data_IF_703495837775
#
_entry.id   IF_703495837775
#
_cell.length_a   1.000
_cell.length_b   1.000
_cell.length_c   1.000
_cell.angle_alpha   90.00
_cell.angle_beta   90.00
_cell.angle_gamma   90.00
#
_symmetry.space_group_name_H-M   'P 1'
#
loop_
_entity.id
_entity.type
_entity.pdbx_description
1 polymer ?
#
# COMPACT_ATOMS: atom_id res chain seq x y z
N UNK A 1 -12.95 -6.67 19.43
CA UNK A 1 -12.69 -8.63 20.20
C UNK A 1 -13.59 -9.30 19.50
N UNK A 2 -13.69 -10.11 18.23
CA UNK A 2 -14.41 -11.27 18.28
C UNK A 2 -14.64 -12.28 19.65
N UNK A 3 -15.86 -12.26 19.30
CA UNK A 3 -16.48 -12.67 21.09
C UNK A 3 -16.75 -14.49 20.29
N UNK A 4 -17.13 -15.23 20.02
CA UNK A 4 -17.32 -16.53 18.94
C UNK A 4 -15.76 -17.26 19.06
N UNK A 5 -15.90 -18.39 19.45
CA UNK A 5 -15.14 -19.51 19.03
C UNK A 5 -14.98 -19.93 17.33
N UNK A 6 -14.01 -19.76 16.43
CA UNK A 6 -14.40 -19.38 15.20
C UNK A 6 -12.87 -19.29 14.60
N UNK A 7 -12.32 -18.99 13.28
CA UNK A 7 -11.07 -18.42 12.78
C UNK A 7 -12.13 -17.58 11.70
N UNK A 8 -12.90 -16.24 11.93
CA UNK A 8 -13.65 -15.20 11.53
C UNK A 8 -12.72 -13.97 10.85
N UNK A 9 -11.55 -14.71 9.83
CA UNK A 9 -10.94 -13.86 9.12
C UNK A 9 -11.47 -12.64 8.60
N UNK A 10 -12.97 -12.96 7.46
CA UNK A 10 -13.43 -12.04 7.16
C UNK A 10 -14.02 -10.93 8.25
N UNK A 11 -14.38 -11.11 9.36
CA UNK A 11 -14.71 -10.21 10.30
C UNK A 11 -13.62 -9.22 10.99
N UNK A 12 -12.68 -9.90 11.13
CA UNK A 12 -10.93 -9.53 11.57
C UNK A 12 -11.02 -8.25 10.29
N UNK A 13 -11.12 -8.56 8.81
CA UNK A 13 -10.19 -7.64 7.75
C UNK A 13 -11.29 -6.60 7.98
N UNK A 14 -12.39 -6.89 7.99
CA UNK A 14 -14.20 -6.00 8.12
C UNK A 14 -13.46 -4.72 9.19
N UNK A 15 -13.30 -5.11 10.44
CA UNK A 15 -13.08 -4.24 11.32
C UNK A 15 -11.32 -3.81 11.39
N UNK A 16 -11.00 -4.49 10.50
CA UNK A 16 -9.69 -3.68 10.60
C UNK A 16 -9.45 -2.42 9.70
N UNK A 17 -10.79 -2.71 8.62
CA UNK A 17 -10.87 -1.33 7.25
C UNK A 17 -11.42 0.23 8.27
N UNK A 18 -11.55 -0.35 9.54
CA UNK A 18 -12.19 0.90 10.34
C UNK A 18 -11.34 1.54 11.03
N UNK A 19 -9.92 0.89 11.29
CA UNK A 19 -8.94 1.40 11.77
C UNK A 19 -7.96 2.81 11.24
N UNK A 20 -8.33 2.16 9.60
CA UNK A 20 -7.40 3.45 8.85
C UNK A 20 -7.48 4.83 9.20
N UNK A 21 -6.55 5.77 8.56
CA UNK A 21 -6.97 6.93 8.91
C UNK A 21 -7.05 7.65 7.14
N UNK A 22 -8.49 8.03 7.28
CA UNK A 22 -8.74 8.50 5.77
C UNK A 22 -8.63 9.73 5.03
N UNK A 23 -7.70 10.44 5.59
CA UNK A 23 -7.51 12.19 5.49
C UNK A 23 -5.82 11.95 4.35
N UNK A 24 -4.74 10.99 5.45
CA UNK A 24 -3.85 10.71 4.40
C UNK A 24 -3.51 9.63 3.86
N UNK A 25 -2.94 10.51 2.66
CA UNK A 25 -2.47 9.35 1.37
C UNK A 25 -1.35 8.41 1.60
N UNK A 26 -1.32 7.47 2.54
CA UNK A 26 -0.27 6.71 3.09
C UNK A 26 -0.93 5.01 2.54
N UNK A 27 0.14 4.66 2.62
CA UNK A 27 0.25 3.10 2.32
C UNK A 27 -0.44 2.29 3.30
N UNK A 28 -1.76 1.83 3.16
CA UNK A 28 -2.30 0.86 4.22
C UNK A 28 -2.14 -0.69 4.17
N UNK A 29 -1.62 -1.45 4.92
CA UNK A 29 -1.38 -2.66 5.33
C UNK A 29 -1.74 -3.20 6.56
N UNK A 30 -2.60 -4.02 5.92
CA UNK A 30 -3.13 -5.47 7.13
C UNK A 30 -2.31 -6.28 7.05
N UNK A 31 -1.16 -7.38 8.01
CA UNK A 31 -0.69 -8.03 8.57
C UNK A 31 -2.12 -9.25 9.08
N UNK A 32 -1.89 -10.38 8.66
CA UNK A 32 -3.02 -12.03 9.56
C UNK A 32 -1.94 -12.74 9.38
N UNK A 33 -2.02 -13.28 11.09
CA UNK A 33 -1.30 -14.07 11.93
C UNK A 33 -2.03 -15.26 11.97
N UNK A 34 -2.47 -16.64 10.91
CA UNK A 34 -3.08 -17.30 11.32
C UNK A 34 -2.95 -18.55 10.65
N UNK A 35 -3.25 -20.03 11.01
CA UNK A 35 -3.04 -21.41 10.56
C UNK A 35 -4.12 -21.30 9.32
N UNK A 36 -5.32 -20.60 8.67
CA UNK A 36 -5.75 -20.25 7.95
C UNK A 36 -7.22 -21.59 8.12
N UNK A 37 -7.54 -22.14 9.01
CA UNK A 37 -8.52 -23.15 8.92
C UNK A 37 -10.32 -22.51 9.44
N UNK A 38 -10.65 -22.19 8.72
CA UNK A 38 -12.02 -21.59 8.18
C UNK A 38 -12.30 -21.26 6.54
N UNK A 39 -13.90 -21.03 6.48
CA UNK A 39 -14.45 -20.63 5.17
C UNK A 39 -13.58 -19.03 4.49
N UNK A 40 -12.97 -20.30 3.80
CA UNK A 40 -12.26 -19.53 2.57
C UNK A 40 -12.75 -18.50 1.40
N UNK A 41 -13.74 -19.09 0.95
CA UNK A 41 -14.81 -18.08 0.36
C UNK A 41 -14.92 -17.23 0.44
N UNK A 42 -15.70 -16.40 1.72
CA UNK A 42 -16.25 -15.46 2.39
C UNK A 42 -14.39 -14.37 2.73
N UNK A 43 -13.70 -14.73 3.13
CA UNK A 43 -12.64 -14.17 3.58
C UNK A 43 -11.63 -13.11 2.65
N UNK A 44 -11.82 -14.23 1.03
CA UNK A 44 -11.36 -13.63 0.14
C UNK A 44 -12.06 -12.41 -0.83
N UNK A 45 -12.97 -12.46 -0.69
CA UNK A 45 -14.22 -11.62 -1.14
C UNK A 45 -13.72 -10.64 0.01
N UNK A 46 -13.97 -10.67 1.01
CA UNK A 46 -14.07 -9.62 1.58
C UNK A 46 -12.19 -8.86 1.14
N UNK A 47 -10.96 -9.46 1.08
CA UNK A 47 -9.86 -9.03 1.20
C UNK A 47 -9.55 -8.60 -0.71
N UNK A 48 -10.46 -8.62 -1.42
CA UNK A 48 -10.76 -8.01 -2.81
C UNK A 48 -11.46 -6.36 -2.55
N UNK A 49 -12.28 -6.76 -1.49
CA UNK A 49 -13.14 -5.08 -0.81
C UNK A 49 -11.70 -4.37 -0.41
N UNK A 50 -11.34 -4.91 0.73
CA UNK A 50 -10.09 -4.43 1.12
C UNK A 50 -8.89 -3.40 0.35
N UNK A 51 -8.78 -4.52 -0.96
CA UNK A 51 -8.12 -3.83 -1.73
C UNK A 51 -8.37 -2.81 -2.43
N UNK A 52 -9.65 -2.38 -2.91
CA UNK A 52 -10.59 -1.66 -3.41
C UNK A 52 -10.21 -0.10 -2.59
N UNK A 53 -9.81 -0.56 -1.49
CA UNK A 53 -9.89 0.46 -0.49
C UNK A 53 -8.70 1.16 -0.11
N UNK A 54 -7.46 0.48 -1.22
CA UNK A 54 -6.00 0.81 -0.72
C UNK A 54 -5.32 -0.17 0.32
N UNK A 55 -5.91 -1.20 0.72
CA UNK A 55 -5.20 -1.97 1.65
C UNK A 55 -4.90 -3.09 1.26
N UNK A 56 -3.33 -3.17 1.26
CA UNK A 56 -3.18 -4.85 1.09
C UNK A 56 -2.97 -5.09 2.68
N UNK A 57 -2.77 -6.70 2.21
CA UNK A 57 -3.19 -7.65 2.90
C UNK A 57 -1.82 -8.82 3.05
N UNK A 58 -0.94 -8.69 4.07
CA UNK A 58 0.01 -10.03 4.22
C UNK A 58 -0.47 -10.58 5.10
N UNK A 59 -0.38 -12.20 4.61
CA UNK A 59 -1.12 -13.17 5.69
C UNK A 59 0.11 -14.13 5.68
N UNK A 60 0.13 -14.44 7.13
CA UNK A 60 1.55 -15.42 7.84
C UNK A 60 1.00 -16.53 8.46
N UNK A 61 1.39 -18.22 7.59
CA UNK A 61 1.01 -18.83 8.33
C UNK A 61 1.54 -19.33 9.01
N UNK A 62 0.72 -19.56 10.14
CA UNK A 62 1.54 -20.29 11.56
C UNK A 62 1.16 -21.89 11.73
N UNK A 63 2.02 -22.94 12.00
CA UNK A 63 1.40 -24.47 12.32
C UNK A 63 2.14 -25.09 11.06
N UNK A 64 1.77 -26.42 11.21
CA UNK A 64 2.10 -27.42 9.71
C UNK A 64 0.92 -27.51 9.54
N UNK A 65 1.38 -27.96 7.99
CA UNK A 65 0.08 -28.68 7.17
C UNK A 65 -0.19 -30.28 7.09
N UNK A 66 0.62 -30.91 8.42
CA UNK A 66 0.59 -32.16 8.47
C UNK A 66 -0.56 -32.29 10.00
N UNK A 67 -0.55 -30.97 11.16
CA UNK A 67 -1.44 -30.93 12.12
C UNK A 67 -0.73 -31.56 12.96
N UNK A 68 -1.15 -31.08 13.61
CA UNK A 68 -0.94 -31.36 15.46
C UNK A 68 -1.96 -31.43 16.10
N UNK A 69 -2.22 -32.04 17.16
CA UNK A 69 -3.13 -32.15 18.39
C UNK A 69 -3.50 -30.84 19.49
N UNK A 70 -4.52 -30.40 19.76
CA UNK A 70 -4.19 -29.08 20.55
C UNK A 70 -4.13 -29.53 22.03
N UNK A 71 -3.04 -28.99 22.76
CA UNK A 71 -2.93 -29.64 24.19
C UNK A 71 -3.46 -28.73 25.02
N UNK A 72 -4.09 -29.26 26.20
CA UNK A 72 -4.81 -28.49 27.05
C UNK A 72 -3.61 -28.69 28.54
N UNK A 73 -2.94 -28.17 29.30
CA UNK A 73 -1.94 -27.96 30.12
C UNK A 73 -2.69 -27.33 31.22
N UNK A 74 -2.12 -27.86 32.06
CA UNK A 74 -2.32 -27.19 33.86
C UNK A 74 -1.10 -25.93 34.29
N UNK A 75 -1.75 -25.09 35.15
CA UNK A 75 -1.54 -24.23 35.49
C UNK A 75 0.47 -24.31 35.84
N UNK A 76 0.86 -25.39 35.24
CA UNK A 76 2.51 -25.90 35.67
C UNK A 76 2.96 -26.03 34.10
N UNK A 77 1.99 -26.06 33.20
CA UNK A 77 2.45 -26.29 32.24
C UNK A 77 2.81 -27.58 31.50
N UNK A 78 1.93 -28.59 32.30
CA UNK A 78 2.11 -30.27 32.12
C UNK A 78 0.94 -30.62 30.99
N UNK A 79 1.17 -31.11 30.32
CA UNK A 79 0.14 -31.75 28.96
C UNK A 79 -0.89 -32.74 29.56
N UNK A 80 -2.01 -32.39 30.32
CA UNK A 80 -3.09 -33.27 30.93
C UNK A 80 -3.90 -33.64 29.81
N UNK A 81 -4.57 -33.42 28.61
CA UNK A 81 -5.28 -33.81 27.65
C UNK A 81 -5.08 -33.58 26.20
N UNK A 82 -5.89 -33.66 25.41
CA UNK A 82 -5.91 -32.99 24.35
C UNK A 82 -7.40 -32.49 23.67
N UNK A 83 -7.57 -31.15 23.20
CA UNK A 83 -8.81 -31.04 22.93
C UNK A 83 -9.63 -31.58 21.86
N UNK A 84 -10.73 -32.20 22.40
CA UNK A 84 -12.35 -33.09 22.33
C UNK A 84 -12.79 -32.66 21.20
N UNK A 85 -13.53 -32.80 20.03
CA UNK A 85 -14.75 -32.29 19.62
C UNK A 85 -15.59 -32.66 20.22
N UNK A 86 -17.18 -32.95 19.99
CA UNK A 86 -18.57 -33.09 20.30
C UNK A 86 -18.76 -34.42 20.64
N UNK A 87 -17.72 -35.00 19.73
CA UNK A 87 -17.76 -36.64 19.40
C UNK A 87 -16.85 -37.42 20.20
N UNK A 88 -16.28 -36.52 20.71
CA UNK A 88 -14.75 -37.24 21.69
C UNK A 88 -13.55 -37.50 21.23
N UNK A 89 -13.95 -37.07 19.78
CA UNK A 89 -12.23 -37.47 19.14
C UNK A 89 -11.38 -36.25 19.48
N UNK A 90 -9.72 -36.50 19.01
CA UNK A 90 -9.23 -35.08 19.20
C UNK A 90 -9.06 -34.14 18.12
N UNK A 91 -9.53 -33.34 18.30
CA UNK A 91 -9.37 -32.01 17.18
C UNK A 91 -7.58 -32.24 16.79
N UNK A 92 -7.68 -32.04 15.35
CA UNK A 92 -6.12 -31.95 14.67
C UNK A 92 -6.64 -30.93 14.31
N UNK A 93 -5.56 -29.64 14.59
CA UNK A 93 -5.77 -28.51 13.84
C UNK A 93 -3.95 -28.45 12.51
N UNK A 94 -4.87 -27.56 11.20
CA UNK A 94 -3.52 -27.52 10.73
C UNK A 94 -3.36 -26.40 9.62
N UNK A 95 -2.10 -26.08 9.28
CA UNK A 95 -2.07 -24.91 8.19
C UNK A 95 -2.59 -25.48 6.90
N UNK A 96 -3.50 -24.62 6.63
CA UNK A 96 -4.27 -24.41 5.29
C UNK A 96 -3.49 -23.02 4.38
N UNK A 97 -2.18 -23.08 4.21
CA UNK A 97 -1.78 -22.34 3.30
C UNK A 97 -2.22 -21.38 2.13
N UNK A 98 -3.61 -22.45 1.22
CA UNK A 98 -3.43 -22.20 0.24
C UNK A 98 -5.36 -20.82 0.48
N UNK A 99 -5.77 -21.26 1.46
CA UNK A 99 -6.65 -20.21 1.91
C UNK A 99 -6.31 -19.09 2.38
N UNK A 100 -4.63 -18.96 3.22
CA UNK A 100 -3.86 -17.98 2.99
C UNK A 100 -3.46 -17.06 2.02
N UNK A 101 -2.87 -17.89 1.04
CA UNK A 101 -2.35 -17.59 0.17
C UNK A 101 -3.82 -16.74 -0.87
N UNK A 102 -4.72 -17.33 -1.09
CA UNK A 102 -6.09 -16.90 -2.00
C UNK A 102 -6.20 -15.19 -1.52
N UNK A 103 -6.44 -14.97 0.12
CA UNK A 103 -6.66 -13.66 0.57
C UNK A 103 -5.45 -12.80 0.24
N UNK A 104 -4.19 -13.40 -0.10
CA UNK A 104 -3.18 -12.61 0.06
C UNK A 104 -3.24 -11.77 -1.67
N UNK A 105 -3.42 -13.30 -2.63
CA UNK A 105 -3.56 -12.37 -3.99
C UNK A 105 -4.78 -11.48 -3.95
N UNK A 106 -5.89 -11.80 -3.83
CA UNK A 106 -6.79 -11.19 -3.96
C UNK A 106 -6.62 -9.53 -3.12
N UNK A 107 -5.98 -9.61 -2.17
CA UNK A 107 -5.72 -7.99 -1.48
C UNK A 107 -4.55 -7.87 -2.23
N UNK A 108 -4.01 -7.67 -3.33
CA UNK A 108 -2.63 -7.63 -3.57
C UNK A 108 -1.60 -7.30 -2.62
N UNK A 109 -1.29 -8.47 -1.75
CA UNK A 109 -0.27 -8.06 -0.53
C UNK A 109 0.62 -9.71 -0.86
N UNK A 110 0.86 -10.54 0.10
CA UNK A 110 2.04 -11.20 0.16
C UNK A 110 1.58 -12.14 1.24
N UNK A 111 1.80 -13.74 0.67
CA UNK A 111 2.19 -14.99 2.15
C UNK A 111 3.40 -15.39 2.51
N UNK A 112 3.38 -15.35 3.42
CA UNK A 112 4.72 -15.60 4.03
C UNK A 112 4.42 -16.64 4.94
N UNK A 113 5.43 -17.91 5.15
CA UNK A 113 5.37 -19.08 5.72
C UNK A 113 6.46 -18.33 7.56
N UNK A 114 5.22 -18.83 8.14
CA UNK A 114 5.82 -18.15 9.53
C UNK A 114 6.65 -19.34 10.74
N UNK A 115 6.81 -20.40 9.95
CA UNK A 115 7.84 -21.60 10.36
C UNK A 115 9.01 -21.09 11.19
N UNK A 116 9.75 -19.95 10.65
CA UNK A 116 11.14 -19.30 11.12
C UNK A 116 10.61 -17.42 10.96
N UNK A 117 11.04 -17.39 12.45
CA UNK A 117 10.25 -16.37 12.92
C UNK A 117 11.19 -15.05 12.54
N UNK A 118 12.85 -15.38 12.39
CA UNK A 118 13.78 -14.17 11.86
C UNK A 118 12.93 -13.62 10.22
N UNK A 119 13.06 -14.77 9.46
CA UNK A 119 12.72 -14.84 8.10
C UNK A 119 11.55 -14.40 7.98
N UNK A 120 10.56 -14.09 8.67
CA UNK A 120 9.22 -13.49 8.36
C UNK A 120 9.32 -12.49 8.66
N UNK A 121 10.50 -11.97 9.83
CA UNK A 121 10.49 -10.55 9.92
C UNK A 121 11.26 -9.59 9.17
N UNK A 122 12.38 -9.75 8.38
CA UNK A 122 13.27 -9.42 7.37
C UNK A 122 12.32 -9.24 6.08
N UNK A 123 11.38 -10.31 5.20
CA UNK A 123 10.28 -10.37 4.13
C UNK A 123 9.68 -9.38 4.90
N UNK A 124 8.87 -8.99 5.65
CA UNK A 124 8.23 -8.33 6.27
C UNK A 124 8.84 -7.07 5.92
N UNK A 125 10.04 -6.59 6.46
CA UNK A 125 10.79 -5.25 6.08
C UNK A 125 10.91 -4.73 4.60
N UNK A 126 11.18 -5.96 4.11
CA UNK A 126 11.68 -5.65 2.57
C UNK A 126 10.58 -5.31 1.76
N UNK A 127 9.58 -5.74 2.21
CA UNK A 127 8.26 -5.69 1.52
C UNK A 127 7.73 -4.02 1.79
N UNK A 128 7.69 -3.80 3.23
CA UNK A 128 7.29 -2.29 3.69
C UNK A 128 7.86 -1.50 2.63
N UNK A 129 9.50 -1.49 3.68
CA UNK A 129 10.59 -0.69 2.36
C UNK A 129 10.12 -0.54 1.01
N UNK A 130 10.23 -1.60 0.32
CA UNK A 130 9.66 -1.10 -0.97
C UNK A 130 8.56 -0.70 -1.44
N UNK A 131 7.49 -0.69 -1.00
CA UNK A 131 6.19 0.13 -0.78
C UNK A 131 6.74 1.49 -0.36
N UNK A 132 7.22 1.96 0.51
CA UNK A 132 7.54 3.11 0.84
C UNK A 132 8.78 4.17 -0.37
N UNK A 133 9.23 3.41 -1.04
CA UNK A 133 10.17 3.78 -2.08
C UNK A 133 9.07 4.09 -3.30
N UNK A 134 8.30 2.80 -3.47
CA UNK A 134 7.50 3.20 -4.53
C UNK A 134 6.72 5.07 -4.66
N UNK A 135 5.80 4.44 -3.56
CA UNK A 135 5.15 5.69 -2.72
C UNK A 135 5.75 6.94 -2.82
N UNK A 136 7.43 7.40 -2.54
CA UNK A 136 8.64 8.23 -2.16
C UNK A 136 8.57 8.93 -3.77
N UNK A 137 9.15 7.61 -4.98
CA UNK A 137 9.05 8.06 -6.25
C UNK A 137 7.37 8.47 -6.90
N UNK A 138 6.54 8.09 -6.61
CA UNK A 138 5.35 8.60 -7.66
C UNK A 138 5.20 9.87 -6.95
N UNK A 139 5.23 10.45 -5.59
CA UNK A 139 4.94 12.04 -5.05
C UNK A 139 6.28 12.47 -5.87
N UNK A 140 7.43 12.43 -6.30
CA UNK A 140 8.60 13.16 -6.61
C UNK A 140 7.66 13.22 -8.32
N UNK A 141 7.37 11.95 -9.18
CA UNK A 141 6.86 12.61 -10.59
C UNK A 141 5.14 13.28 -10.12
N UNK A 142 4.58 13.19 -8.81
CA UNK A 142 3.66 14.21 -8.97
C UNK A 142 3.75 15.53 -8.49
N UNK A 143 5.02 16.30 -7.84
CA UNK A 143 5.82 17.14 -7.66
C UNK A 143 6.50 17.92 -8.63
N UNK A 144 5.73 17.92 -9.75
CA UNK A 144 6.67 18.96 -11.03
C UNK A 144 7.07 20.13 -10.94
N UNK A 145 7.95 20.92 -10.96
CA UNK A 145 8.72 22.04 -10.33
C UNK A 145 8.09 22.26 -11.76
N UNK A 146 7.45 23.71 -11.50
CA UNK A 146 7.20 24.74 -12.54
C UNK A 146 8.10 25.27 -13.10
N UNK A 147 8.12 25.03 -14.43
CA UNK A 147 9.53 25.94 -15.27
C UNK A 147 9.38 27.17 -15.83
N UNK A 148 8.07 27.59 -15.68
CA UNK A 148 7.34 28.44 -16.33
C UNK A 148 8.36 30.14 -15.80
N UNK A 149 9.38 30.11 -14.83
CA UNK A 149 9.87 31.17 -14.64
C UNK A 149 10.63 31.55 -16.14
N UNK A 150 11.32 30.49 -16.61
CA UNK A 150 12.21 31.47 -17.91
C UNK A 150 11.93 31.60 -18.93
N UNK A 151 10.41 30.69 -19.22
CA UNK A 151 9.11 31.63 -20.15
C UNK A 151 8.97 33.18 -19.35
N UNK A 152 9.07 33.78 -18.60
CA UNK A 152 8.07 34.36 -17.63
C UNK A 152 9.52 35.65 -17.93
N UNK A 153 10.74 35.34 -17.42
CA UNK A 153 11.98 35.69 -17.23
C UNK A 153 12.13 36.22 -19.12
N UNK A 154 12.18 35.41 -19.77
CA UNK A 154 12.17 35.90 -21.36
C UNK A 154 11.26 36.88 -21.89
N UNK A 155 9.87 36.74 -21.25
CA UNK A 155 8.70 37.58 -21.26
C UNK A 155 9.21 38.58 -20.82
N UNK A 156 9.15 39.12 -20.00
CA UNK A 156 9.69 40.43 -19.37
C UNK A 156 11.08 40.98 -19.99
N UNK A 157 11.99 40.02 -20.07
CA UNK A 157 12.98 40.77 -20.91
C UNK A 157 13.10 41.08 -22.39
N UNK A 158 11.94 40.86 -23.14
CA UNK A 158 11.15 41.15 -24.10
C UNK A 158 10.67 42.30 -23.99
N UNK A 159 9.80 42.51 -22.74
CA UNK A 159 9.44 43.96 -22.74
C UNK A 159 10.23 44.90 -22.23
N UNK A 160 11.08 45.14 -21.51
CA UNK A 160 11.97 45.76 -21.52
C UNK A 160 13.02 46.09 -22.45
N UNK A 161 13.41 45.01 -23.82
CA UNK A 161 13.89 45.32 -25.07
C UNK A 161 12.87 46.43 -25.75
N UNK A 162 11.71 46.06 -26.18
CA UNK A 162 10.73 46.96 -26.53
C UNK A 162 10.51 48.47 -26.13
N UNK A 163 10.58 48.44 -24.85
CA UNK A 163 10.76 49.85 -24.08
C UNK A 163 11.73 50.69 -24.36
N UNK A 164 12.78 49.90 -24.70
CA UNK A 164 14.08 50.50 -24.60
C UNK A 164 14.78 50.83 -26.28
N UNK A 165 14.31 50.16 -26.99
CA UNK A 165 14.22 49.96 -28.23
C UNK A 165 12.98 51.30 -28.85
N UNK A 166 11.88 51.52 -28.71
CA UNK A 166 10.52 51.95 -29.40
C UNK A 166 11.10 53.68 -28.96
N UNK A 167 11.80 53.99 -28.35
CA UNK A 167 11.59 55.05 -27.81
C UNK A 167 12.89 55.66 -29.04
N UNK A 168 13.62 55.45 -29.44
CA UNK A 168 14.30 55.28 -30.71
C UNK A 168 13.71 55.38 -31.57
N UNK A 169 12.77 56.32 -32.21
CA UNK A 169 12.26 56.64 -33.49
C UNK A 169 13.35 55.83 -34.42
N UNK A 170 13.12 55.05 -34.89
CA UNK A 170 14.18 54.52 -36.34
C UNK A 170 14.49 55.49 -37.40
N UNK A 171 15.59 56.25 -36.85
CA UNK A 171 16.23 57.27 -37.80
C UNK A 171 16.83 56.60 -38.67
N UNK A 172 16.42 55.08 -39.09
CA UNK A 172 17.32 54.52 -40.30
C UNK A 172 15.62 54.93 -40.93
N UNK A 173 14.79 54.51 -40.55
CA UNK A 173 13.50 54.61 -41.67
C UNK A 173 13.25 56.51 -41.86
N UNK A 174 13.49 57.06 -40.95
CA UNK A 174 13.81 58.81 -41.33
C UNK A 174 15.15 58.71 -42.22
N UNK A 175 15.64 57.95 -42.61
CA UNK A 175 17.39 58.08 -43.40
C UNK A 175 16.91 57.54 -45.06
N UNK A 176 15.20 56.57 -45.29
CA UNK A 176 14.70 55.99 -45.84
C UNK A 176 13.82 57.33 -47.04
N UNK A 177 13.73 58.18 -46.42
CA UNK A 177 13.19 59.44 -47.49
C UNK A 177 11.85 58.56 -48.08
N UNK A 178 10.87 58.03 -47.59
CA UNK A 178 9.71 56.97 -47.96
C UNK A 178 8.66 57.88 -48.32
N UNK A 179 8.88 59.88 -48.14
CA UNK A 179 7.61 60.41 -47.75
C UNK A 179 8.14 61.59 -48.56
N UNK A 180 9.52 61.73 -49.20
CA UNK A 180 10.07 62.22 -49.77
C UNK A 180 9.67 64.26 -49.13
N UNK A 181 9.70 64.48 -47.76
CA UNK A 181 9.29 65.56 -47.41
C UNK A 181 10.79 66.68 -47.37
N UNK A 182 11.28 66.36 -47.80
CA UNK A 182 12.87 67.22 -48.39
C UNK A 182 12.58 68.03 -49.48
N UNK A 183 11.63 69.43 -49.87
CA UNK A 183 12.24 70.01 -51.04
C UNK A 183 13.63 70.75 -50.91
#
# INVERSE_FOLDING_TARGET
MLSSQGTAINEAINLAKTYYDNDEQTNRVLIIISDGEDHSEQAAEVAKEAKDEGIRILTIGVGTTKGAPIPIKDSQGRIMNYKKDQNGETVITKLDEETLKSIAEQANGYYINGQVTSDVVDQIKEILNNMEKTEFEAKEFADFKSQFQWFLGLAVLLLFIDIFLLERKTEWLKKLNLFNENL
#
